data_IF_205442485089
#
_entry.id   IF_205442485089
#
_cell.length_a   1.000
_cell.length_b   1.000
_cell.length_c   1.000
_cell.angle_alpha   90.00
_cell.angle_beta   90.00
_cell.angle_gamma   90.00
#
_symmetry.space_group_name_H-M   'P 1'
#
loop_
_entity.id
_entity.type
_entity.pdbx_description
1 polymer ?
#
# COMPACT_ATOMS: atom_id res chain seq x y z
N UNK A 1 6.03 -15.28 -3.08
CA UNK A 1 4.96 -14.16 -2.35
C UNK A 1 5.18 -12.82 -2.88
N UNK A 2 3.60 -12.11 -3.11
CA UNK A 2 4.12 -10.70 -3.36
C UNK A 2 3.35 -10.00 -2.32
N UNK A 3 4.30 -8.56 -2.25
CA UNK A 3 3.70 -7.88 -1.43
C UNK A 3 2.97 -6.52 -2.08
N UNK A 4 1.89 -6.29 -1.93
CA UNK A 4 0.93 -4.85 -2.19
C UNK A 4 1.53 -3.34 -1.40
N UNK A 5 2.02 -3.08 -2.35
CA UNK A 5 1.93 -1.44 -1.00
C UNK A 5 1.06 -0.26 -1.72
N UNK A 6 0.11 -0.04 -0.61
CA UNK A 6 -0.36 1.28 -0.68
C UNK A 6 -0.14 2.40 0.10
N UNK A 7 0.51 3.75 0.00
CA UNK A 7 1.34 4.80 0.41
C UNK A 7 -0.26 5.52 0.76
N UNK A 8 -0.23 5.81 2.10
CA UNK A 8 -1.19 6.39 2.95
C UNK A 8 -0.96 7.75 1.99
N UNK A 9 0.10 8.26 1.81
CA UNK A 9 0.30 9.81 1.48
C UNK A 9 -0.41 9.87 -0.25
N UNK A 10 -0.51 8.86 -0.84
CA UNK A 10 -1.23 9.06 -1.91
C UNK A 10 -3.08 9.37 -2.03
N UNK A 11 -3.57 8.33 -0.76
CA UNK A 11 -4.74 8.36 -0.48
C UNK A 11 -4.88 9.72 -0.07
N UNK A 12 -3.94 11.01 0.06
CA UNK A 12 -4.26 11.95 0.53
C UNK A 12 -4.33 12.97 -1.28
N UNK A 13 -3.93 12.21 -1.84
CA UNK A 13 -4.40 12.79 -3.53
C UNK A 13 -6.11 12.90 -3.97
N UNK A 14 -6.37 11.17 -3.98
CA UNK A 14 -7.56 11.07 -3.75
C UNK A 14 -8.99 11.91 -2.76
N UNK A 15 -8.50 12.34 -1.64
CA UNK A 15 -9.30 12.45 -0.58
C UNK A 15 -9.61 14.19 -0.69
N UNK A 16 -10.81 14.59 -0.50
CA UNK A 16 -10.87 16.76 -0.31
C UNK A 16 -10.09 17.16 0.55
N UNK A 17 -9.48 17.80 1.33
CA UNK A 17 -9.02 18.77 2.01
C UNK A 17 -9.75 18.86 2.96
N UNK A 18 -10.94 18.71 3.00
CA UNK A 18 -11.79 19.11 3.96
C UNK A 18 -12.71 17.63 4.58
N UNK A 19 -11.75 16.78 4.07
CA UNK A 19 -12.17 15.29 4.97
C UNK A 19 -11.72 14.78 5.99
N UNK A 20 -12.39 14.74 7.14
CA UNK A 20 -12.36 14.21 8.34
C UNK A 20 -10.92 13.39 8.24
N UNK A 21 -10.58 12.79 9.39
CA UNK A 21 -9.35 11.97 9.53
C UNK A 21 -10.11 10.32 9.36
N UNK A 22 -11.24 9.98 10.18
CA UNK A 22 -11.84 8.61 9.72
C UNK A 22 -12.48 8.83 8.83
N UNK A 23 -13.02 9.75 8.21
CA UNK A 23 -13.49 9.03 6.45
C UNK A 23 -12.17 9.27 5.44
N UNK A 24 -11.13 10.17 5.80
CA UNK A 24 -9.40 9.65 4.75
C UNK A 24 -9.56 8.02 5.31
N UNK A 25 -9.32 7.62 6.40
CA UNK A 25 -8.96 6.66 6.61
C UNK A 25 -10.43 5.34 6.31
N UNK A 26 -11.47 5.78 5.74
CA UNK A 26 -12.36 4.89 4.85
C UNK A 26 -12.14 4.83 3.71
N UNK A 27 -11.42 5.85 2.99
CA UNK A 27 -10.83 5.89 1.94
C UNK A 27 -10.14 5.00 1.56
N UNK A 28 -8.97 4.53 2.39
CA UNK A 28 -7.99 3.50 2.70
C UNK A 28 -8.68 2.39 2.12
N UNK A 29 -9.46 2.34 3.11
CA UNK A 29 -10.20 0.78 3.44
C UNK A 29 -10.72 0.57 2.11
N UNK A 30 -11.76 1.16 1.10
CA UNK A 30 -12.08 1.07 0.29
C UNK A 30 -10.98 0.61 -0.71
N UNK A 31 -9.98 1.69 -0.85
CA UNK A 31 -9.03 1.18 -2.04
C UNK A 31 -8.43 -0.11 -1.86
N UNK A 32 -7.83 -0.43 -0.29
CA UNK A 32 -7.68 -1.77 0.01
C UNK A 32 -8.82 -3.12 -0.34
N UNK A 33 -9.76 -2.96 0.27
CA UNK A 33 -11.36 -3.27 -0.76
C UNK A 33 -11.12 -3.94 -2.08
N UNK A 34 -11.01 -2.63 -2.98
CA UNK A 34 -11.00 -3.09 -4.78
C UNK A 34 -10.01 -3.58 -4.87
N UNK A 35 -8.21 -3.07 -4.47
CA UNK A 35 -7.58 -4.14 -4.63
C UNK A 35 -7.43 -5.66 -4.14
N UNK A 36 -7.61 -6.11 -3.40
CA UNK A 36 -8.07 -7.61 -2.70
C UNK A 36 -9.35 -7.91 -3.74
N UNK A 37 -10.62 -7.47 -3.76
CA UNK A 37 -11.66 -7.59 -4.71
C UNK A 37 -11.58 -8.33 -5.94
N UNK A 38 -10.40 -6.88 -6.35
CA UNK A 38 -10.08 -7.41 -8.39
C UNK A 38 -9.44 -8.94 -8.63
N UNK A 39 -8.97 -9.57 -7.29
CA UNK A 39 -7.67 -10.57 -7.67
C UNK A 39 -8.78 -11.91 -6.98
N UNK A 40 -9.35 -11.25 -6.07
CA UNK A 40 -10.75 -12.59 -5.67
C UNK A 40 -11.69 -12.38 -7.17
N UNK A 41 -12.10 -11.34 -7.53
CA UNK A 41 -13.44 -11.60 -8.16
C UNK A 41 -13.04 -12.66 -9.09
N UNK A 42 -11.45 -12.33 -9.84
CA UNK A 42 -10.95 -13.12 -10.61
C UNK A 42 -10.92 -14.80 -10.97
N UNK A 43 -11.13 -15.24 -9.27
CA UNK A 43 -10.76 -16.70 -9.17
C UNK A 43 -12.48 -17.37 -9.07
N UNK A 44 -13.43 -16.31 -8.59
CA UNK A 44 -14.37 -17.35 -7.47
C UNK A 44 -15.85 -16.12 -8.33
N UNK A 45 -15.84 -15.15 -8.89
CA UNK A 45 -17.01 -14.74 -9.79
C UNK A 45 -17.00 -15.44 -11.54
N UNK A 46 -17.79 -16.29 -11.76
CA UNK A 46 -17.82 -16.54 -13.25
C UNK A 46 -17.92 -14.89 -14.07
N UNK A 47 -16.60 -15.23 -14.82
CA UNK A 47 -16.30 -14.57 -15.33
C UNK A 47 -17.06 -14.60 -17.56
N UNK A 48 -16.85 -13.93 -18.41
CA UNK A 48 -17.14 -13.95 -19.43
C UNK A 48 -15.62 -14.61 -20.00
N UNK A 49 -14.39 -13.94 -19.41
CA UNK A 49 -13.63 -14.86 -19.35
C UNK A 49 -12.64 -14.77 -17.90
N UNK A 50 -12.90 -16.29 -17.71
CA UNK A 50 -12.84 -16.76 -16.55
C UNK A 50 -11.17 -16.91 -16.36
N UNK A 51 -10.31 -16.81 -15.52
CA UNK A 51 -8.88 -16.80 -14.94
C UNK A 51 -8.78 -17.95 -14.09
N UNK A 52 -7.59 -19.08 -13.80
CA UNK A 52 -7.83 -20.39 -12.72
C UNK A 52 -7.13 -19.59 -12.03
N UNK A 53 -6.78 -20.40 -10.78
CA UNK A 53 -6.35 -20.00 -9.69
C UNK A 53 -4.67 -20.03 -10.21
N UNK A 54 -4.29 -21.34 -10.65
CA UNK A 54 -2.74 -21.67 -10.82
C UNK A 54 -2.21 -20.30 -12.16
N UNK A 55 -2.84 -19.42 -13.16
CA UNK A 55 -2.61 -18.14 -14.12
C UNK A 55 -2.43 -17.23 -12.70
N UNK A 56 -3.38 -16.69 -11.89
CA UNK A 56 -3.22 -15.33 -11.10
C UNK A 56 -1.98 -16.31 -9.76
N UNK A 57 -1.92 -17.53 -9.49
CA UNK A 57 -0.59 -17.50 -8.34
C UNK A 57 0.69 -17.49 -9.72
N UNK A 58 0.39 -17.71 -10.61
CA UNK A 58 1.75 -17.35 -11.71
C UNK A 58 2.37 -16.42 -11.50
N UNK A 59 1.65 -14.94 -11.81
CA UNK A 59 1.47 -13.83 -11.75
C UNK A 59 1.87 -13.53 -10.48
N UNK A 60 1.23 -13.37 -9.46
CA UNK A 60 1.35 -13.41 -8.14
C UNK A 60 2.81 -14.11 -7.26
N UNK A 61 3.18 -15.42 -7.40
CA UNK A 61 4.56 -15.91 -6.75
C UNK A 61 6.04 -15.53 -7.18
N UNK A 62 6.54 -14.93 -6.20
CA UNK A 62 7.80 -14.86 -6.31
C UNK A 62 8.10 -13.55 -7.06
N UNK A 63 7.21 -12.32 -6.45
CA UNK A 63 7.01 -10.81 -7.76
C UNK A 63 7.59 -9.88 -7.05
N UNK A 64 8.02 -9.92 -5.54
CA UNK A 64 8.26 -9.17 -4.89
C UNK A 64 7.10 -7.66 -4.49
N UNK A 65 7.04 -6.51 -5.01
CA UNK A 65 6.62 -5.33 -5.23
C UNK A 65 5.03 -5.72 -6.38
N UNK A 66 4.12 -5.16 -5.61
CA UNK A 66 3.10 -4.91 -6.40
C UNK A 66 2.19 -3.52 -6.41
N UNK A 67 1.81 -2.93 -7.23
CA UNK A 67 1.02 -1.56 -7.09
C UNK A 67 -0.11 -2.05 -7.85
N UNK A 68 -1.23 -0.93 -7.03
CA UNK A 68 -2.31 -1.17 -7.75
C UNK A 68 -3.04 -0.10 -8.59
N UNK A 69 -3.68 0.17 -9.79
CA UNK A 69 -4.51 1.08 -10.31
C UNK A 69 -5.54 0.86 -10.95
N UNK A 70 -6.43 1.86 -10.45
CA UNK A 70 -7.92 1.74 -10.57
C UNK A 70 -8.62 2.58 -11.42
N UNK A 71 -9.40 2.42 -12.09
CA UNK A 71 -10.32 3.49 -12.84
C UNK A 71 -11.73 2.89 -12.97
N UNK A 72 -12.54 3.95 -13.41
CA UNK A 72 -13.36 3.63 -14.13
C UNK A 72 -13.81 4.70 -15.15
N UNK A 73 -15.16 4.17 -15.80
CA UNK A 73 -15.68 4.39 -17.53
C UNK A 73 -16.50 4.27 -17.46
N UNK A 74 -17.53 5.44 -18.77
CA UNK A 74 -18.64 5.39 -18.74
C UNK A 74 -19.36 5.65 -20.20
N UNK A 75 -19.83 5.34 -21.32
CA UNK A 75 -20.11 5.38 -22.66
C UNK A 75 -19.33 4.63 -23.76
N UNK A 76 -19.25 5.00 -24.77
CA UNK A 76 -18.99 4.61 -25.71
C UNK A 76 -17.58 4.07 -25.70
N UNK A 77 -16.52 5.01 -24.98
CA UNK A 77 -15.03 4.46 -25.28
C UNK A 77 -14.64 4.18 -23.39
N UNK A 78 -15.85 3.98 -22.54
CA UNK A 78 -15.59 3.31 -21.22
C UNK A 78 -14.34 2.64 -21.21
N UNK A 79 -14.10 1.68 -21.90
CA UNK A 79 -13.04 0.56 -21.34
C UNK A 79 -11.79 1.33 -21.60
N UNK A 80 -11.58 2.38 -22.58
CA UNK A 80 -9.98 2.79 -22.81
C UNK A 80 -10.17 3.86 -21.78
N UNK A 81 -11.00 4.67 -21.66
CA UNK A 81 -10.83 5.67 -20.47
C UNK A 81 -11.07 5.21 -18.57
N UNK A 82 -11.18 4.19 -18.73
CA UNK A 82 -10.79 3.48 -17.82
C UNK A 82 -9.76 3.10 -17.46
N UNK A 83 -8.86 2.49 -18.57
CA UNK A 83 -7.46 1.69 -18.18
C UNK A 83 -6.78 3.64 -17.83
N UNK A 84 -6.76 4.26 -19.05
CA UNK A 84 -6.34 5.25 -19.02
C UNK A 84 -6.28 6.15 -17.65
N UNK A 85 -7.32 6.28 -16.74
CA UNK A 85 -7.28 6.12 -15.29
C UNK A 85 -6.75 5.80 -14.28
N UNK A 86 -6.64 4.15 -14.41
CA UNK A 86 -6.21 3.46 -13.77
C UNK A 86 -4.06 3.24 -14.06
N UNK A 87 -3.85 3.53 -14.81
CA UNK A 87 -2.66 3.71 -15.17
C UNK A 87 -2.05 5.38 -15.29
N UNK A 88 -2.90 6.03 -14.76
CA UNK A 88 -2.55 7.11 -14.60
C UNK A 88 -3.19 7.43 -13.09
N UNK A 89 -3.32 6.24 -12.12
CA UNK A 89 -3.85 6.55 -10.73
C UNK A 89 -2.78 7.06 -9.53
N UNK A 90 -2.82 7.47 -8.73
CA UNK A 90 -1.81 7.91 -7.82
C UNK A 90 -1.48 6.75 -7.20
N UNK A 91 -2.52 5.62 -7.03
CA UNK A 91 -1.72 4.38 -6.01
C UNK A 91 -0.85 3.44 -6.71
N UNK A 92 -0.53 3.65 -8.07
CA UNK A 92 0.54 3.25 -8.84
C UNK A 92 1.88 4.36 -8.62
N UNK A 93 2.48 3.53 -7.71
CA UNK A 93 4.02 4.52 -7.35
C UNK A 93 5.24 4.20 -8.33
N UNK A 94 4.88 3.02 -9.34
CA UNK A 94 5.57 3.23 -10.25
C UNK A 94 4.92 3.30 -11.40
N UNK A 95 5.37 4.20 -12.86
CA UNK A 95 4.77 3.64 -14.07
C UNK A 95 4.74 1.80 -14.04
N UNK A 96 3.40 1.66 -15.44
CA UNK A 96 3.39 -0.11 -15.12
C UNK A 96 4.44 -0.34 -15.76
N UNK A 97 5.61 0.58 -17.19
CA UNK A 97 6.82 0.36 -17.81
C UNK A 97 7.78 -0.26 -17.20
N UNK A 98 7.70 -1.63 -17.67
CA UNK A 98 8.77 -2.34 -17.02
C UNK A 98 7.68 -3.41 -15.87
N UNK A 99 7.32 -3.26 -15.80
CA UNK A 99 6.44 -4.61 -14.90
C UNK A 99 6.38 -5.95 -15.79
N UNK A 100 7.35 -7.11 -14.77
CA UNK A 100 7.30 -8.23 -15.55
C UNK A 100 6.16 -8.72 -15.77
N UNK A 101 4.59 -8.42 -15.04
CA UNK A 101 3.70 -9.45 -14.90
C UNK A 101 2.73 -8.02 -14.53
N UNK A 102 1.43 -8.40 -15.26
CA UNK A 102 0.65 -7.08 -15.01
C UNK A 102 -1.34 -8.16 -15.26
N UNK A 103 -1.80 -8.00 -14.09
CA UNK A 103 -3.13 -8.76 -14.05
C UNK A 103 -4.40 -7.30 -14.37
N UNK A 104 -5.12 -7.69 -15.01
CA UNK A 104 -6.33 -6.75 -15.51
C UNK A 104 -7.40 -7.21 -15.27
N UNK A 105 -8.20 -6.76 -14.53
CA UNK A 105 -9.74 -7.21 -14.08
C UNK A 105 -10.68 -6.05 -14.77
N UNK A 106 -11.48 -6.43 -15.65
CA UNK A 106 -12.46 -5.08 -15.97
C UNK A 106 -14.06 -5.85 -15.28
N UNK A 107 -14.64 -5.09 -15.04
CA UNK A 107 -15.79 -5.48 -14.07
C UNK A 107 -16.87 -4.85 -14.63
N UNK A 108 -17.91 -4.91 -15.37
CA UNK A 108 -19.11 -4.50 -16.12
C UNK A 108 -19.44 -4.94 -17.01
N UNK A 109 -20.14 -4.29 -17.95
CA UNK A 109 -20.98 -4.63 -19.38
C UNK A 109 -20.01 -4.24 -20.35
N UNK A 110 -19.24 -5.34 -20.79
CA UNK A 110 -18.05 -5.06 -21.82
C UNK A 110 -18.04 -5.84 -23.02
N UNK A 111 -18.26 -4.79 -24.21
CA UNK A 111 -17.66 -5.86 -25.29
C UNK A 111 -16.36 -6.51 -26.00
N UNK A 112 -16.43 -7.79 -26.51
CA UNK A 112 -14.85 -7.96 -26.34
C UNK A 112 -13.58 -7.23 -27.67
N UNK A 113 -14.52 -6.37 -28.61
CA UNK A 113 -13.46 -5.54 -29.06
C UNK A 113 -13.09 -3.82 -27.81
N UNK A 114 -14.10 -3.94 -26.95
CA UNK A 114 -13.57 -2.92 -25.90
C UNK A 114 -12.53 -3.17 -25.05
N UNK A 115 -12.73 -4.40 -24.83
CA UNK A 115 -11.77 -5.75 -23.70
C UNK A 115 -10.55 -5.58 -24.77
N UNK A 116 -10.48 -5.80 -26.06
CA UNK A 116 -9.17 -6.29 -26.36
C UNK A 116 -8.12 -4.52 -26.95
N UNK A 117 -9.42 -3.43 -26.55
CA UNK A 117 -8.67 -2.30 -27.20
C UNK A 117 -8.05 -1.72 -25.51
N UNK A 118 -8.50 -2.18 -24.78
CA UNK A 118 -8.11 -1.82 -23.30
C UNK A 118 -6.62 -3.06 -23.26
N UNK A 119 -7.16 -4.24 -24.04
CA UNK A 119 -5.67 -4.94 -23.37
C UNK A 119 -4.51 -4.56 -24.19
N UNK A 120 -4.61 -4.05 -25.39
CA UNK A 120 -3.42 -3.57 -26.83
C UNK A 120 -3.00 -2.42 -25.98
N UNK A 121 -4.01 -1.35 -25.16
CA UNK A 121 -3.05 -0.43 -24.87
C UNK A 121 -2.58 -0.36 -23.58
N UNK A 122 -2.21 -1.71 -22.90
CA UNK A 122 -1.41 -1.68 -21.47
C UNK A 122 -0.13 -2.74 -22.32
N UNK A 123 -0.73 -3.60 -23.80
CA UNK A 123 0.78 -4.14 -24.20
C UNK A 123 1.81 -2.71 -24.79
N UNK A 124 1.02 -2.04 -25.04
CA UNK A 124 1.86 -0.53 -25.76
C UNK A 124 2.68 -0.33 -24.44
N UNK A 125 2.19 -0.14 -23.51
CA UNK A 125 3.00 0.29 -22.38
C UNK A 125 3.73 -0.25 -21.73
N UNK A 126 3.38 -1.40 -21.45
CA UNK A 126 4.73 -2.40 -20.49
C UNK A 126 5.56 -2.91 -21.76
N UNK A 127 5.41 -3.05 -22.76
CA UNK A 127 6.42 -3.67 -23.73
C UNK A 127 5.61 -5.29 -24.11
N UNK A 128 6.72 -5.82 -25.09
CA UNK A 128 6.65 -7.15 -25.36
C UNK A 128 6.86 -8.38 -24.41
N UNK A 129 7.49 -8.15 -23.15
CA UNK A 129 8.25 -8.99 -22.52
C UNK A 129 7.33 -8.85 -21.45
N UNK A 130 6.05 -8.60 -21.46
CA UNK A 130 5.54 -8.82 -20.18
C UNK A 130 4.33 -9.86 -20.07
N UNK A 131 4.02 -10.27 -19.09
CA UNK A 131 2.94 -11.67 -18.79
C UNK A 131 1.76 -10.50 -18.65
N UNK A 132 0.81 -10.44 -19.60
CA UNK A 132 -0.38 -9.86 -19.32
C UNK A 132 -1.86 -11.11 -19.03
N UNK A 133 -2.37 -11.34 -18.05
CA UNK A 133 -3.59 -11.64 -17.97
C UNK A 133 -4.71 -10.92 -17.26
N UNK A 134 -5.72 -11.28 -17.81
CA UNK A 134 -6.92 -10.50 -18.25
C UNK A 134 -8.04 -11.51 -17.73
N UNK A 135 -9.07 -10.59 -17.32
CA UNK A 135 -10.13 -11.38 -16.89
C UNK A 135 -11.51 -10.45 -16.69
N UNK A 136 -12.82 -10.98 -17.61
CA UNK A 136 -14.12 -10.16 -17.46
C UNK A 136 -15.05 -10.37 -16.83
N UNK A 137 -15.85 -9.69 -15.95
CA UNK A 137 -16.40 -10.37 -15.38
C UNK A 137 -17.81 -9.61 -15.62
N UNK A 138 -19.01 -9.36 -16.00
CA UNK A 138 -20.51 -9.11 -15.86
C UNK A 138 -21.03 -9.59 -14.59
N UNK A 139 -20.95 -8.13 -13.47
CA UNK A 139 -21.85 -8.26 -12.41
C UNK A 139 -23.23 -7.89 -12.75
N UNK A 140 -24.26 -8.42 -11.95
CA UNK A 140 -25.91 -8.41 -12.76
C UNK A 140 -26.29 -7.08 -11.82
N UNK A 141 -25.69 -6.27 -11.80
CA UNK A 141 -25.99 -4.96 -11.63
C UNK A 141 -25.69 -3.98 -12.88
N UNK A 142 -26.83 -3.66 -13.88
CA UNK A 142 -26.64 -3.61 -14.80
C UNK A 142 -26.43 -1.06 -14.86
N UNK A 143 -25.74 -1.63 -14.79
CA UNK A 143 -24.81 0.00 -15.06
C UNK A 143 -23.65 0.34 -16.22
N UNK A 144 -24.25 1.03 -16.97
CA UNK A 144 -23.24 1.59 -18.31
C UNK A 144 -21.77 2.34 -17.73
N UNK A 145 -21.51 1.69 -16.61
CA UNK A 145 -20.27 1.71 -16.29
C UNK A 145 -19.18 0.40 -16.12
N UNK A 146 -18.06 0.98 -16.60
CA UNK A 146 -16.84 -0.08 -16.45
C UNK A 146 -15.88 0.26 -15.43
N UNK A 147 -15.48 -0.68 -14.07
CA UNK A 147 -14.54 -0.58 -13.74
C UNK A 147 -13.28 -1.37 -13.71
N UNK A 148 -12.30 -1.06 -13.94
CA UNK A 148 -11.08 -1.57 -14.68
C UNK A 148 -9.96 -1.67 -12.88
N UNK A 149 -9.57 -2.46 -12.81
CA UNK A 149 -8.43 -2.77 -11.59
C UNK A 149 -7.21 -3.43 -12.50
N UNK A 150 -6.02 -2.65 -12.24
CA UNK A 150 -4.82 -3.01 -13.12
C UNK A 150 -3.87 -3.36 -11.86
N UNK A 151 -3.19 -4.17 -11.74
CA UNK A 151 -2.13 -5.26 -10.66
C UNK A 151 -1.12 -5.17 -11.59
N UNK A 152 0.29 -4.24 -11.23
CA UNK A 152 1.26 -4.24 -12.14
C UNK A 152 2.79 -4.81 -11.20
N UNK A 153 3.33 -6.53 -11.51
CA UNK A 153 3.78 -7.05 -10.38
C UNK A 153 5.09 -7.19 -11.10
N UNK A 154 6.32 -7.38 -10.31
CA UNK A 154 7.62 -7.56 -11.03
C UNK A 154 7.99 -6.67 -11.77
N UNK A 155 8.11 -5.38 -10.92
CA UNK A 155 8.54 -4.03 -11.17
C UNK A 155 10.06 -4.29 -10.19
N UNK A 156 10.79 -3.73 -10.71
CA UNK A 156 12.30 -3.97 -10.46
C UNK A 156 12.37 -2.94 -9.60
N UNK A 157 12.98 -2.57 -8.34
CA UNK A 157 13.05 -1.86 -7.14
C UNK A 157 14.48 -1.29 -7.86
N UNK A 158 14.56 -0.56 -8.25
CA UNK A 158 15.51 0.41 -8.61
C UNK A 158 15.82 1.72 -7.78
N UNK A 159 14.88 2.03 -6.56
CA UNK A 159 14.91 2.82 -5.72
C UNK A 159 14.43 2.10 -4.15
N UNK A 160 14.35 0.77 -3.98
CA UNK A 160 14.33 0.14 -2.53
C UNK A 160 15.85 -0.16 -2.11
N UNK A 161 16.64 0.73 -2.20
CA UNK A 161 17.38 0.87 -1.52
C UNK A 161 16.94 1.44 -0.02
N UNK A 162 16.59 0.91 1.08
CA UNK A 162 16.57 0.83 2.20
C UNK A 162 18.10 1.29 2.85
N UNK A 163 18.01 3.08 2.41
CA UNK A 163 18.95 3.48 3.24
C UNK A 163 18.48 3.71 4.74
N UNK A 164 19.22 3.24 5.72
CA UNK A 164 19.25 3.61 7.40
C UNK A 164 19.49 4.87 7.11
N UNK A 165 18.79 5.88 6.57
CA UNK A 165 19.02 6.96 6.93
C UNK A 165 18.00 8.17 7.00
N UNK A 166 16.43 7.77 7.77
CA UNK A 166 15.92 8.21 8.54
C UNK A 166 15.73 8.17 10.16
N UNK A 167 17.28 8.20 10.44
CA UNK A 167 17.28 9.08 12.34
C UNK A 167 16.84 10.86 12.00
N UNK A 168 15.94 10.76 12.76
CA UNK A 168 15.90 12.55 12.88
C UNK A 168 16.91 13.53 13.27
N UNK A 169 16.97 14.03 12.67
CA UNK A 169 18.12 15.03 12.84
C UNK A 169 18.92 15.52 14.12
N UNK A 170 17.47 15.21 15.21
CA UNK A 170 17.36 15.57 16.43
C UNK A 170 18.12 14.89 17.50
N UNK A 171 18.63 13.43 16.83
CA UNK A 171 19.42 12.48 17.58
C UNK A 171 20.80 13.05 17.54
N UNK A 172 21.81 13.46 16.84
CA UNK A 172 22.89 14.34 16.04
C UNK A 172 23.42 14.79 17.03
N UNK A 173 23.93 14.31 17.69
CA UNK A 173 24.96 14.73 19.12
C UNK A 173 25.84 15.86 18.54
N UNK A 174 25.48 17.42 19.05
CA UNK A 174 26.28 18.51 18.43
C UNK A 174 28.23 18.47 18.80
N UNK A 175 28.89 18.55 17.84
CA UNK A 175 29.95 18.50 17.58
C UNK A 175 30.43 19.69 18.94
N UNK A 176 31.61 19.26 19.50
CA UNK A 176 31.87 20.95 20.28
C UNK A 176 32.44 22.15 19.35
N UNK A 177 32.17 23.02 19.35
CA UNK A 177 32.61 24.12 18.61
C UNK A 177 34.09 24.75 19.18
N UNK A 178 34.95 24.21 17.34
CA UNK A 178 36.63 24.87 17.62
C UNK A 178 36.55 26.31 17.84
N UNK A 179 37.03 26.69 19.08
CA UNK A 179 37.69 28.00 19.73
C UNK A 179 38.58 28.48 19.05
N UNK A 180 39.02 29.57 18.30
CA UNK A 180 40.32 29.86 17.99
C UNK A 180 40.77 31.02 18.84
N UNK A 181 41.42 30.21 19.73
CA UNK A 181 42.43 30.95 20.75
C UNK A 181 43.43 30.16 20.95
N UNK A 182 44.66 31.20 20.75
CA UNK A 182 46.18 30.79 20.39
C UNK A 182 46.49 30.14 21.38
N UNK A 183 47.15 29.43 22.29
CA UNK A 183 47.50 28.70 23.67
C UNK A 183 49.19 29.16 23.44
N UNK A 184 49.58 29.87 24.47
CA UNK A 184 51.32 29.78 24.78
C UNK A 184 51.26 28.61 25.50
N UNK A 185 52.38 27.76 25.68
CA UNK A 185 52.79 26.93 26.19
C UNK A 185 53.24 27.16 27.84
N UNK A 186 52.35 26.52 29.13
CA UNK A 186 52.64 26.25 30.36
C UNK A 186 52.11 26.89 31.37
N UNK A 187 50.84 26.30 31.81
CA UNK A 187 50.26 26.36 33.11
C UNK A 187 49.68 25.02 33.01
N UNK A 188 50.75 24.33 34.18
CA UNK A 188 49.49 23.00 34.41
C UNK A 188 48.39 22.88 35.97
N UNK A 189 47.12 22.97 35.73
CA UNK A 189 46.56 22.24 36.77
C UNK A 189 45.84 22.72 37.75
N UNK A 190 44.68 22.82 37.90
CA UNK A 190 43.86 21.70 38.99
C UNK A 190 42.29 22.23 38.85
N UNK A 191 41.53 21.10 38.74
CA UNK A 191 39.90 20.62 39.07
C UNK A 191 39.58 20.90 40.13
N UNK A 192 38.24 22.12 40.02
CA UNK A 192 37.13 22.33 40.82
C UNK A 192 35.76 21.68 40.44
N UNK A 193 35.03 21.02 40.76
CA UNK A 193 33.36 20.67 40.63
C UNK A 193 32.49 21.96 41.11
N UNK A 194 32.13 22.39 40.70
CA UNK A 194 31.23 23.34 41.10
C UNK A 194 29.94 22.52 40.90
N UNK A 195 28.85 21.83 41.71
CA UNK A 195 27.37 21.49 41.84
C UNK A 195 26.08 22.32 41.18
N UNK A 196 25.37 21.73 40.76
CA UNK A 196 24.08 22.33 40.35
C UNK A 196 23.21 22.19 41.55
N UNK A 197 23.00 23.64 41.76
CA UNK A 197 22.10 24.03 42.85
C UNK A 197 20.54 23.69 41.86
N UNK A 198 19.65 22.91 42.93
CA UNK A 198 18.56 22.64 43.03
C UNK A 198 16.97 23.97 42.81
N UNK A 199 16.34 23.79 42.15
CA UNK A 199 14.74 24.35 41.63
C UNK A 199 14.71 23.97 40.26
N UNK A 200 13.14 22.86 40.69
CA UNK A 200 11.82 23.41 41.60
C UNK A 200 10.91 22.23 40.58
N UNK A 201 10.19 21.69 41.63
CA UNK A 201 9.48 20.70 40.51
C UNK A 201 8.13 21.22 40.07
N UNK A 202 7.67 21.00 38.94
CA UNK A 202 6.32 20.28 39.28
C UNK A 202 5.76 19.65 37.65
N UNK A 203 5.11 18.73 37.76
CA UNK A 203 4.44 17.60 36.85
C UNK A 203 4.84 16.76 35.74
N UNK A 204 5.35 15.75 35.95
CA UNK A 204 5.43 14.42 34.81
C UNK A 204 4.36 13.57 35.33
N UNK A 205 3.11 13.67 34.12
CA UNK A 205 1.88 12.54 34.04
C UNK A 205 2.98 11.71 33.29
N UNK A 206 2.84 10.32 33.84
CA UNK A 206 3.09 9.37 33.20
C UNK A 206 2.06 8.47 32.46
N UNK A 207 2.14 8.78 31.16
CA UNK A 207 1.10 7.97 30.56
C UNK A 207 1.34 5.93 31.31
N UNK A 208 0.02 6.09 31.87
CA UNK A 208 -0.38 4.13 32.48
C UNK A 208 -0.74 3.61 31.17
N UNK A 209 0.11 2.59 30.84
CA UNK A 209 -0.04 0.96 30.20
C UNK A 209 -1.33 0.64 30.67
N UNK A 210 -2.12 0.14 29.46
CA UNK A 210 -3.01 -0.50 29.87
C UNK A 210 -3.20 -1.76 30.28
N UNK A 211 -3.23 -2.15 31.49
CA UNK A 211 -3.38 -3.65 32.06
C UNK A 211 -4.73 -4.13 31.77
N UNK A 212 -4.64 -5.09 31.16
CA UNK A 212 -5.54 -6.14 30.60
C UNK A 212 -5.61 -6.86 32.00
N UNK A 213 -6.51 -6.72 33.11
CA UNK A 213 -7.12 -7.08 34.35
C UNK A 213 -7.52 -8.77 33.30
N UNK A 214 -7.66 -9.64 33.20
CA UNK A 214 -8.09 -10.89 32.76
C UNK A 214 -8.74 -11.59 34.31
N UNK A 215 -9.96 -11.24 34.98
CA UNK A 215 -10.84 -11.21 35.82
C UNK A 215 -11.01 -12.90 35.17
N UNK A 216 -10.10 -14.15 35.75
CA UNK A 216 -10.48 -15.49 35.66
C UNK A 216 -11.82 -15.67 36.45
N UNK A 217 -13.07 -15.23 35.86
CA UNK A 217 -14.32 -16.15 36.49
C UNK A 217 -14.90 -16.75 35.09
N UNK A 218 -15.31 -18.32 35.40
CA UNK A 218 -16.10 -19.00 34.72
C UNK A 218 -15.72 -19.33 32.79
N UNK A 219 -15.53 -21.15 33.23
CA UNK A 219 -14.74 -22.14 31.48
C UNK A 219 -15.89 -21.39 30.43
N UNK A 220 -15.02 -20.98 29.32
CA UNK A 220 -15.30 -20.95 28.03
C UNK A 220 -16.27 -22.61 27.58
N UNK A 221 -17.25 -22.38 27.82
CA UNK A 221 -17.97 -23.78 26.71
C UNK A 221 -17.65 -23.50 25.53
N UNK A 222 -17.27 -24.67 24.87
CA UNK A 222 -17.20 -24.95 23.73
C UNK A 222 -18.17 -24.81 23.18
N UNK A 223 -19.11 -25.25 22.06
CA UNK A 223 -19.96 -24.91 21.34
C UNK A 223 -19.83 -26.63 21.43
N UNK A 224 -20.85 -27.08 20.87
CA UNK A 224 -21.16 -28.47 20.63
C UNK A 224 -20.99 -29.08 19.34
N UNK A 225 -21.17 -28.31 18.62
CA UNK A 225 -20.60 -28.72 16.92
C UNK A 225 -19.18 -28.54 16.88
N UNK A 226 -18.27 -28.06 17.66
CA UNK A 226 -16.48 -28.39 17.56
C UNK A 226 -16.52 -29.45 18.06
N UNK A 227 -17.35 -31.05 18.56
CA UNK A 227 -16.78 -31.98 19.28
C UNK A 227 -17.01 -33.50 17.77
N UNK A 228 -15.61 -33.22 17.31
CA UNK A 228 -15.39 -34.44 16.38
C UNK A 228 -15.86 -35.58 16.89
N UNK A 229 -16.89 -35.96 15.96
CA UNK A 229 -16.91 -37.54 16.86
C UNK A 229 -15.95 -38.24 15.96
N UNK A 230 -15.47 -39.58 16.90
CA UNK A 230 -14.72 -40.64 16.13
C UNK A 230 -15.08 -41.68 16.12
#
# INVERSE_FOLDING_TARGET
>A
DTLIVIPNDKLLEIVDRRTSMPDALKKADEVLQQGVQGITDLINVPGLINLDFADVQTVMKDKGIAHIGIGTGSGDDKCVEAVKEAISSPLLETTIEGASHVIINISGDVGLQEANDAAMYIEELTGENTNIIFGVMFPEAEDDSVKITVIATGLEDDDMHLTEEHTPAFLKKPAAPKTNFPTKEGQLASSRPVAPSALGSSHTARPQTPSYSRQAEDGIKIPEFLQRKR
#
